data_IF_687543044655
#
_entry.id   IF_687543044655
#
_cell.length_a   1.000
_cell.length_b   1.000
_cell.length_c   1.000
_cell.angle_alpha   90.00
_cell.angle_beta   90.00
_cell.angle_gamma   90.00
#
_symmetry.space_group_name_H-M   'P 1'
#
loop_
_entity.id
_entity.type
_entity.pdbx_description
1 polymer ?
#
# COMPACT_ATOMS: atom_id res chain seq x y z
N UNK A 1 -0.12 14.61 -6.35
CA UNK A 1 -1.05 14.04 -5.76
C UNK A 1 -1.75 12.82 -6.37
N UNK A 2 -1.41 11.35 -5.51
CA UNK A 2 -1.36 10.13 -5.49
C UNK A 2 -3.25 9.99 -5.81
N UNK A 3 -3.94 9.63 -6.84
CA UNK A 3 -5.35 9.60 -6.38
C UNK A 3 -5.22 8.17 -7.70
N UNK A 4 -5.63 7.33 -6.45
CA UNK A 4 -5.99 6.05 -7.04
C UNK A 4 -6.91 5.87 -5.35
N UNK A 5 -7.46 4.85 -6.06
CA UNK A 5 -8.42 4.63 -5.10
C UNK A 5 -8.07 3.20 -4.10
N UNK A 6 -6.96 2.60 -4.50
CA UNK A 6 -6.40 1.59 -3.75
C UNK A 6 -5.52 2.43 -2.92
N UNK A 7 -4.57 3.12 -2.80
CA UNK A 7 -4.45 4.36 -1.68
C UNK A 7 -5.44 4.94 -0.97
N UNK A 8 -5.83 5.46 -1.54
CA UNK A 8 -7.52 6.39 -0.21
C UNK A 8 -7.98 4.52 0.78
N UNK A 9 -8.25 3.75 0.09
CA UNK A 9 -8.83 2.47 0.75
C UNK A 9 -7.83 1.70 1.54
N UNK A 10 -6.59 1.66 1.58
CA UNK A 10 -5.34 1.25 2.43
C UNK A 10 -5.34 2.69 3.45
N UNK A 11 -5.35 4.14 3.27
CA UNK A 11 -5.45 4.56 4.11
C UNK A 11 -6.25 4.73 5.05
N UNK A 12 -7.61 4.75 4.70
CA UNK A 12 -8.59 4.79 5.46
C UNK A 12 -9.35 3.57 5.87
N UNK A 13 -8.61 2.26 5.60
CA UNK A 13 -8.48 1.01 6.11
C UNK A 13 -7.73 1.23 7.46
N UNK A 14 -6.18 1.50 7.15
CA UNK A 14 -5.56 1.54 8.40
C UNK A 14 -6.23 2.88 9.46
N UNK A 15 -6.35 3.75 9.24
CA UNK A 15 -6.69 4.64 10.15
C UNK A 15 -8.24 4.68 10.40
N UNK A 16 -8.70 3.12 10.60
CA UNK A 16 -9.70 2.89 11.36
C UNK A 16 -9.37 2.05 12.45
N UNK A 17 -8.26 1.40 12.28
CA UNK A 17 -7.59 0.31 13.04
C UNK A 17 -6.93 1.50 14.43
N UNK A 18 -7.81 1.64 15.83
CA UNK A 18 -7.45 2.93 16.63
C UNK A 18 -6.07 2.52 17.27
N UNK A 19 -4.95 1.90 17.16
CA UNK A 19 -3.97 2.08 17.56
C UNK A 19 -2.49 2.56 15.92
N UNK A 20 -3.38 2.49 14.92
CA UNK A 20 -2.81 2.87 14.14
C UNK A 20 -3.00 4.39 13.46
N UNK A 21 -1.91 5.52 13.33
CA UNK A 21 -1.96 6.53 12.92
C UNK A 21 -1.46 6.29 10.79
N UNK A 22 -1.53 6.46 10.02
CA UNK A 22 -1.00 6.13 8.75
C UNK A 22 -1.18 7.12 8.10
N UNK A 23 0.23 7.45 7.59
CA UNK A 23 0.37 8.62 6.87
C UNK A 23 0.60 8.94 5.38
N UNK A 24 0.74 9.18 4.43
CA UNK A 24 0.81 9.18 2.78
C UNK A 24 1.81 9.85 2.93
N UNK A 25 3.08 9.07 1.56
CA UNK A 25 4.19 9.27 1.21
C UNK A 25 3.98 9.37 -0.54
N UNK A 26 4.35 10.48 -1.18
CA UNK A 26 4.81 10.47 -2.27
C UNK A 26 6.08 11.12 -2.95
N UNK A 27 6.50 10.53 -3.88
CA UNK A 27 7.28 10.94 -4.73
C UNK A 27 7.14 12.47 -5.43
N UNK A 28 7.44 13.39 -5.41
CA UNK A 28 7.74 14.89 -5.93
C UNK A 28 8.02 14.93 -7.27
N UNK A 29 9.07 14.21 -7.56
CA UNK A 29 9.92 14.28 -8.79
C UNK A 29 9.70 12.95 -9.75
N UNK A 30 8.89 13.11 -11.03
CA UNK A 30 8.79 11.57 -12.32
C UNK A 30 10.42 11.12 -12.60
N UNK A 31 11.16 11.66 -12.23
CA UNK A 31 12.83 11.00 -12.39
C UNK A 31 14.01 11.62 -11.22
N UNK A 32 14.96 11.11 -11.17
CA UNK A 32 16.07 11.40 -10.91
C UNK A 32 16.33 11.49 -9.41
N UNK A 33 17.23 11.92 -8.53
CA UNK A 33 16.81 11.79 -6.74
C UNK A 33 16.19 12.35 -6.33
N UNK A 34 15.38 12.11 -5.17
CA UNK A 34 14.31 12.84 -4.36
C UNK A 34 15.05 13.31 -3.26
N UNK A 35 15.14 14.56 -2.83
CA UNK A 35 16.04 15.19 -1.78
C UNK A 35 15.96 15.48 -0.48
N UNK A 36 14.15 15.02 -0.41
CA UNK A 36 13.87 15.37 1.44
C UNK A 36 12.15 14.75 1.10
N UNK A 37 12.02 13.42 1.53
CA UNK A 37 10.71 12.73 1.55
C UNK A 37 9.97 12.95 2.61
N UNK A 38 8.70 13.78 3.02
CA UNK A 38 8.25 13.71 4.12
C UNK A 38 6.85 14.08 3.89
N UNK A 39 5.94 13.19 4.82
CA UNK A 39 4.63 12.60 5.10
C UNK A 39 3.62 13.66 4.41
N UNK A 40 2.52 14.07 3.99
CA UNK A 40 1.67 14.68 3.83
C UNK A 40 0.72 15.47 4.51
N UNK A 41 0.34 14.54 5.94
CA UNK A 41 -0.41 15.06 6.76
C UNK A 41 0.52 15.42 7.63
N UNK A 42 1.57 15.25 8.37
CA UNK A 42 2.32 16.20 9.30
C UNK A 42 3.58 17.03 8.77
N UNK A 43 4.02 16.12 7.99
CA UNK A 43 5.40 16.59 7.47
C UNK A 43 6.50 15.80 8.08
N UNK A 44 6.10 14.53 8.62
CA UNK A 44 7.06 13.62 9.26
C UNK A 44 7.95 13.03 8.60
N UNK A 45 9.79 12.70 8.77
CA UNK A 45 10.22 11.72 7.71
C UNK A 45 9.67 10.34 7.85
N UNK A 46 9.82 10.27 7.01
CA UNK A 46 9.88 8.43 6.36
C UNK A 46 10.46 7.44 7.89
N UNK A 47 11.53 7.76 7.83
CA UNK A 47 12.10 7.10 9.05
C UNK A 47 11.76 6.70 10.30
N UNK A 48 10.62 7.85 10.59
CA UNK A 48 9.83 7.58 11.83
C UNK A 48 9.04 6.69 12.02
N UNK A 49 8.45 6.10 10.94
CA UNK A 49 6.75 5.24 10.71
C UNK A 49 7.85 3.97 11.21
N UNK A 50 6.72 2.55 11.66
CA UNK A 50 7.67 1.37 11.95
C UNK A 50 6.96 0.52 11.10
N UNK A 51 6.16 0.81 10.52
CA UNK A 51 5.60 0.13 9.28
C UNK A 51 5.55 0.94 7.85
N UNK A 52 5.91 0.31 6.63
CA UNK A 52 5.63 0.86 4.93
C UNK A 52 4.48 -0.02 4.51
N UNK A 53 3.25 0.22 4.32
CA UNK A 53 2.56 0.00 2.98
C UNK A 53 2.13 0.54 1.96
N UNK A 54 2.97 -0.29 0.77
CA UNK A 54 2.59 0.20 -0.57
C UNK A 54 2.06 -0.58 -1.28
N UNK A 55 1.24 -0.05 -2.76
CA UNK A 55 0.61 -0.59 -3.70
C UNK A 55 1.62 -0.54 -5.22
N UNK A 56 2.05 -1.61 -5.53
CA UNK A 56 2.64 -1.65 -7.14
C UNK A 56 1.96 -1.47 -8.17
N UNK A 57 1.33 -0.66 -8.72
CA UNK A 57 0.71 -0.67 -10.09
C UNK A 57 1.00 -1.00 -11.24
N UNK A 58 2.39 -0.33 -11.79
CA UNK A 58 3.32 -1.02 -12.61
C UNK A 58 4.99 -1.09 -12.16
N UNK A 59 5.33 -1.49 -13.33
CA UNK A 59 7.01 -2.00 -12.69
C UNK A 59 7.65 -0.57 -11.70
N UNK A 60 7.80 0.22 -13.17
CA UNK A 60 8.43 1.31 -12.67
C UNK A 60 8.17 1.92 -11.49
N UNK A 61 6.77 1.19 -10.65
CA UNK A 61 6.61 1.87 -9.06
C UNK A 61 7.72 1.21 -8.33
N UNK A 62 8.33 -0.05 -8.65
CA UNK A 62 9.50 -0.70 -7.73
C UNK A 62 10.46 0.56 -7.83
N UNK A 63 11.28 1.14 -8.90
CA UNK A 63 11.98 2.40 -8.62
C UNK A 63 11.31 3.04 -7.86
N UNK A 64 10.58 3.94 -7.76
CA UNK A 64 9.81 4.86 -7.24
C UNK A 64 9.97 5.01 -5.60
N UNK A 65 9.29 3.40 -5.03
CA UNK A 65 9.81 3.09 -3.62
C UNK A 65 11.12 3.00 -3.19
N UNK A 66 12.25 2.24 -4.51
CA UNK A 66 13.47 2.54 -3.97
C UNK A 66 13.56 4.41 -3.80
N UNK A 67 13.54 5.42 -4.32
CA UNK A 67 13.69 6.16 -4.61
C UNK A 67 13.70 7.39 -3.21
N UNK A 68 12.03 6.59 -3.12
CA UNK A 68 11.54 7.05 -1.25
C UNK A 68 11.99 6.87 -0.30
N UNK A 69 12.32 5.51 -0.16
CA UNK A 69 12.95 4.91 0.88
C UNK A 69 14.23 5.22 1.29
N UNK A 70 15.16 5.91 -0.14
CA UNK A 70 16.75 6.21 0.09
C UNK A 70 16.06 7.60 0.72
N UNK A 71 15.61 8.27 0.23
CA UNK A 71 15.34 9.51 0.45
C UNK A 71 14.66 10.03 1.64
N UNK A 72 13.79 9.10 2.15
CA UNK A 72 12.94 8.98 3.25
C UNK A 72 14.33 8.69 4.27
N UNK A 73 14.64 8.41 4.68
CA UNK A 73 16.52 7.52 5.28
C UNK A 73 15.91 5.88 5.40
N UNK A 74 15.44 5.15 4.89
CA UNK A 74 15.43 4.09 4.98
C UNK A 74 16.17 3.08 3.83
N UNK A 75 16.24 2.06 4.31
CA UNK A 75 17.88 1.49 3.78
C UNK A 75 16.49 0.76 2.40
N UNK A 76 16.59 0.51 0.77
CA UNK A 76 15.89 0.05 0.02
C UNK A 76 16.10 -1.79 0.46
N UNK A 77 17.07 -2.18 0.69
CA UNK A 77 17.47 -3.77 0.95
C UNK A 77 16.34 -4.10 2.08
N UNK A 78 15.58 -4.62 1.94
CA UNK A 78 14.97 -5.79 3.16
C UNK A 78 15.85 -5.98 4.18
N UNK A 79 17.16 -6.60 4.09
CA UNK A 79 18.07 -7.05 4.98
C UNK A 79 18.82 -6.17 5.71
N UNK A 80 18.61 -4.95 5.30
CA UNK A 80 19.60 -3.96 5.73
C UNK A 80 18.39 -3.02 6.47
N UNK A 81 17.47 -3.23 6.71
CA UNK A 81 16.78 -1.94 7.65
C UNK A 81 15.56 -3.61 8.53
N UNK A 82 15.41 -2.48 9.63
CA UNK A 82 14.35 -3.28 10.56
C UNK A 82 13.05 -2.53 10.47
N UNK A 83 12.73 -1.67 9.89
CA UNK A 83 11.00 -1.33 9.28
C UNK A 83 10.39 -2.36 7.99
N UNK A 84 9.44 -2.88 8.21
CA UNK A 84 9.23 -4.15 7.21
C UNK A 84 8.47 -2.88 6.11
N UNK A 85 8.68 -3.72 4.90
CA UNK A 85 7.61 -3.29 3.72
C UNK A 85 6.76 -3.96 3.43
N UNK A 86 5.32 -3.89 3.16
CA UNK A 86 4.51 -4.87 3.04
C UNK A 86 4.00 -4.01 1.46
N UNK A 87 3.95 -4.91 0.34
CA UNK A 87 3.60 -4.59 -1.27
C UNK A 87 2.25 -5.32 -1.51
N UNK A 88 1.41 -4.97 -1.97
CA UNK A 88 0.57 -5.02 -2.94
C UNK A 88 0.69 -4.52 -4.55
N UNK A 89 -0.55 -5.23 -5.30
CA UNK A 89 -0.77 -4.77 -6.23
C UNK A 89 -0.83 -5.53 -7.37
N UNK A 90 -1.08 -4.95 -9.21
CA UNK A 90 -1.08 -5.98 -9.83
C UNK A 90 0.51 -6.35 -9.97
N UNK A 91 1.41 -5.79 -9.94
CA UNK A 91 2.57 -6.32 -9.70
C UNK A 91 3.26 -7.41 -9.13
N UNK A 92 2.69 -7.03 -8.14
CA UNK A 92 3.42 -8.03 -6.74
C UNK A 92 2.51 -9.34 -7.14
N UNK A 93 1.79 -9.21 -7.39
CA UNK A 93 0.42 -10.73 -7.48
C UNK A 93 1.08 -11.34 -9.26
N UNK A 94 1.77 -10.80 -9.79
CA UNK A 94 2.20 -10.87 -11.45
C UNK A 94 3.44 -12.28 -11.03
N UNK A 95 4.26 -11.33 -10.44
CA UNK A 95 5.58 -11.85 -10.22
C UNK A 95 6.20 -11.18 -8.94
N UNK A 96 6.45 -11.47 -7.64
CA UNK A 96 6.90 -11.15 -6.08
C UNK A 96 8.35 -11.42 -6.36
N UNK A 97 8.71 -12.29 -7.04
CA UNK A 97 10.45 -12.91 -6.64
C UNK A 97 11.34 -11.75 -7.05
N UNK A 98 11.56 -10.77 -8.35
CA UNK A 98 12.26 -9.76 -8.39
C UNK A 98 12.26 -8.84 -7.98
N UNK A 99 11.39 -8.70 -6.76
CA UNK A 99 11.55 -7.41 -6.21
C UNK A 99 12.07 -8.30 -4.24
N UNK A 100 12.09 -9.53 -4.33
CA UNK A 100 12.37 -10.03 -2.72
C UNK A 100 12.97 -9.52 -1.92
N UNK A 101 14.05 -8.49 -2.99
CA UNK A 101 15.53 -8.33 -2.33
C UNK A 101 15.32 -6.62 -1.57
N UNK A 102 14.31 -6.61 -1.98
CA UNK A 102 13.37 -5.03 -1.79
C UNK A 102 12.05 -5.03 -0.69
N UNK A 103 10.90 -5.75 -0.90
CA UNK A 103 10.12 -6.28 0.18
C UNK A 103 10.42 -6.98 1.06
N UNK A 104 9.19 -6.72 2.30
CA UNK A 104 9.63 -8.08 3.30
C UNK A 104 8.41 -9.31 3.14
N UNK A 105 6.83 -8.35 3.06
CA UNK A 105 5.81 -8.99 2.33
C UNK A 105 4.98 -8.64 1.40
N UNK A 106 4.80 -9.50 1.13
CA UNK A 106 3.64 -9.69 -1.25
C UNK A 106 2.80 -9.96 -0.15
N UNK A 107 1.52 -9.12 -0.22
CA UNK A 107 -0.18 -9.31 -0.31
C UNK A 107 -0.48 -9.76 -1.99
N UNK A 108 -0.61 -11.16 -2.04
CA UNK A 108 -1.45 -11.83 -3.39
C UNK A 108 -2.66 -11.67 -3.24
N UNK A 109 -3.50 -10.80 -3.70
CA UNK A 109 -4.82 -10.74 -3.76
C UNK A 109 -5.25 -9.07 -3.93
N UNK A 110 -6.34 -9.10 -3.52
CA UNK A 110 -7.39 -7.84 -3.54
C UNK A 110 -7.15 -7.21 -1.84
N UNK A 111 -7.03 -6.08 -1.56
CA UNK A 111 -6.77 -5.61 -0.08
C UNK A 111 -7.65 -5.70 0.99
N UNK A 112 -8.92 -5.39 0.58
CA UNK A 112 -10.08 -5.27 1.16
C UNK A 112 -10.31 -7.08 1.91
N UNK A 113 -9.87 -8.09 1.91
CA UNK A 113 -9.84 -9.47 2.29
C UNK A 113 -8.38 -9.52 2.95
N UNK A 114 -7.47 -8.95 2.59
CA UNK A 114 -5.79 -9.25 2.79
C UNK A 114 -5.71 -8.22 3.74
N UNK A 115 -5.13 -6.80 4.02
CA UNK A 115 -4.64 -6.17 4.42
C UNK A 115 -5.10 -6.46 6.30
N UNK A 116 -6.29 -6.02 6.54
CA UNK A 116 -6.23 -6.42 8.02
C UNK A 116 -5.49 -7.18 8.54
N UNK A 117 -5.85 -8.65 8.38
CA UNK A 117 -5.07 -9.45 9.29
C UNK A 117 -3.46 -9.35 9.07
N UNK A 118 -2.87 -8.85 7.97
CA UNK A 118 -0.96 -8.69 8.26
C UNK A 118 -1.42 -7.33 8.97
N UNK A 119 -1.85 -6.05 9.35
CA UNK A 119 -1.78 -5.10 10.34
C UNK A 119 -2.21 -5.50 11.34
N UNK A 120 -3.09 -6.49 11.61
CA UNK A 120 -2.62 -6.88 12.88
C UNK A 120 -1.98 -7.79 13.81
N UNK A 121 -1.29 -8.46 12.70
CA UNK A 121 -0.16 -9.41 13.11
C UNK A 121 0.69 -8.50 13.43
N UNK A 122 1.47 -7.76 12.14
CA UNK A 122 2.16 -6.19 12.42
C UNK A 122 1.98 -5.99 14.19
N UNK A 123 0.97 -5.24 15.03
CA UNK A 123 0.48 -4.80 15.66
C UNK A 123 0.65 -5.89 16.76
N UNK A 124 0.46 -7.10 16.88
CA UNK A 124 1.28 -7.89 18.06
C UNK A 124 2.54 -8.40 18.11
N UNK A 125 3.35 -8.33 16.97
CA UNK A 125 4.69 -8.87 16.99
C UNK A 125 5.29 -6.90 17.00
N UNK A 126 4.80 -6.16 16.92
CA UNK A 126 5.47 -4.82 16.93
C UNK A 126 6.83 -4.77 17.46
N UNK A 127 7.81 -3.61 16.64
CA UNK A 127 9.56 -4.17 17.09
C UNK A 127 10.12 -5.28 17.03
N UNK A 128 9.64 -6.51 16.77
CA UNK A 128 9.92 -7.97 16.47
C UNK A 128 9.97 -7.99 15.00
N UNK A 129 10.82 -7.60 14.22
CA UNK A 129 10.35 -7.84 12.32
C UNK A 129 10.89 -9.14 12.56
N UNK A 130 11.23 -10.42 12.94
CA UNK A 130 11.24 -11.39 12.67
C UNK A 130 10.16 -12.33 13.15
N UNK A 131 9.85 -12.32 14.14
CA UNK A 131 8.49 -12.87 14.64
C UNK A 131 7.29 -12.72 14.09
N UNK A 132 7.19 -11.12 13.81
CA UNK A 132 6.32 -10.83 12.06
C UNK A 132 6.19 -11.28 11.28
N UNK A 133 7.15 -11.66 10.54
CA UNK A 133 7.34 -12.29 9.31
C UNK A 133 7.59 -13.79 9.55
N UNK A 134 7.59 -14.24 10.34
CA UNK A 134 6.86 -15.91 10.37
C UNK A 134 5.63 -16.01 10.46
N UNK A 135 5.16 -15.20 11.65
CA UNK A 135 3.37 -15.10 12.02
C UNK A 135 2.75 -14.89 10.57
N UNK A 136 3.11 -14.18 9.71
CA UNK A 136 2.33 -13.42 8.91
C UNK A 136 2.84 -14.39 7.57
N UNK A 137 4.11 -15.04 7.09
CA UNK A 137 3.98 -16.23 5.84
C UNK A 137 3.13 -17.32 6.17
N UNK A 138 2.58 -17.44 7.43
CA UNK A 138 1.59 -18.84 7.59
C UNK A 138 -0.15 -18.03 6.97
N UNK A 139 -0.47 -16.92 6.79
CA UNK A 139 -1.68 -16.76 5.70
C UNK A 139 -1.09 -16.94 4.43
N UNK A 140 -2.59 -17.63 3.86
CA UNK A 140 -2.34 -18.48 2.66
C UNK A 140 -2.22 -17.84 1.49
N UNK A 141 -2.35 -16.48 1.35
CA UNK A 141 -2.17 -15.37 0.16
C UNK A 141 -0.81 -14.42 0.66
N UNK A 142 -0.24 -14.94 1.38
CA UNK A 142 0.78 -13.72 1.96
C UNK A 142 2.27 -14.89 1.09
N UNK A 143 3.20 -13.95 0.80
CA UNK A 143 4.10 -14.41 0.10
C UNK A 143 5.73 -13.44 1.18
N UNK A 144 6.29 -14.55 1.55
CA UNK A 144 7.57 -13.85 2.62
C UNK A 144 8.72 -14.55 1.84
N UNK A 145 9.72 -13.98 1.04
CA UNK A 145 11.10 -14.52 0.92
C UNK A 145 12.11 -14.74 2.27
N UNK A 146 12.10 -16.51 1.71
CA UNK A 146 13.11 -16.99 2.49
C UNK A 146 12.30 -17.93 3.85
N UNK A 147 10.82 -17.49 3.62
CA UNK A 147 10.01 -18.03 4.61
C UNK A 147 8.73 -18.99 4.13
N UNK A 148 8.25 -18.31 3.28
CA UNK A 148 7.27 -19.50 2.39
C UNK A 148 7.65 -19.98 0.91
N UNK A 149 7.49 -21.55 1.40
CA UNK A 149 8.15 -22.75 0.77
C UNK A 149 6.85 -23.42 0.01
N UNK A 150 5.76 -23.00 -0.12
CA UNK A 150 4.70 -23.53 -0.68
C UNK A 150 3.89 -22.90 -1.93
N UNK A 151 2.87 -22.93 -2.59
CA UNK A 151 1.58 -22.29 -2.92
C UNK A 151 0.93 -21.39 -2.17
N UNK A 152 0.72 -19.94 -3.06
CA UNK A 152 0.24 -18.61 -2.30
C UNK A 152 -1.14 -17.99 -3.19
N UNK A 153 -2.16 -18.16 -2.12
CA UNK A 153 -3.32 -18.19 -3.20
C UNK A 153 -4.12 -17.30 -3.04
N UNK A 154 -4.47 -16.39 -4.74
CA UNK A 154 -4.60 -15.04 -4.36
C UNK A 154 -6.23 -14.97 -3.41
N UNK A 155 -6.30 -14.12 -2.34
CA UNK A 155 -7.57 -13.69 -1.46
C UNK A 155 -7.98 -12.25 -2.62
N UNK A 156 -9.30 -12.58 -2.62
CA UNK A 156 -10.52 -11.77 -2.99
C UNK A 156 -11.36 -11.86 -1.97
N UNK A 157 -12.22 -10.71 -2.24
CA UNK A 157 -13.19 -11.19 -1.41
C UNK A 157 -14.77 -11.82 -1.52
N UNK A 158 -14.89 -12.65 -0.77
CA UNK A 158 -16.11 -13.16 -0.95
C UNK A 158 -17.78 -12.43 -1.33
N UNK A 159 -17.71 -11.40 -0.02
CA UNK A 159 -18.79 -10.13 -0.53
C UNK A 159 -18.71 -9.36 -0.72
N UNK A 160 -18.05 -8.13 -1.84
CA UNK A 160 -17.36 -6.42 -1.48
C UNK A 160 -18.14 -5.82 -1.11
N UNK A 161 -19.74 -5.86 -0.61
CA UNK A 161 -20.60 -5.01 -0.18
C UNK A 161 -20.34 -5.12 1.72
N UNK A 162 -19.65 -6.38 1.99
CA UNK A 162 -19.65 -6.78 3.44
C UNK A 162 -17.95 -6.03 3.70
N UNK A 163 -17.05 -5.87 2.99
CA UNK A 163 -15.82 -5.32 2.66
C UNK A 163 -15.88 -3.82 3.52
N UNK A 164 -15.21 -2.95 4.29
CA UNK A 164 -14.77 -1.98 4.49
C UNK A 164 -14.56 -1.17 3.13
N UNK A 165 -15.22 0.09 3.05
CA UNK A 165 -15.15 0.58 2.32
C UNK A 165 -15.51 2.64 2.53
N UNK A 166 -14.07 3.39 2.21
CA UNK A 166 -14.19 4.39 2.57
C UNK A 166 -15.63 5.10 2.14
N UNK A 167 -16.27 5.56 3.44
CA UNK A 167 -17.12 6.69 2.90
C UNK A 167 -16.77 8.25 2.49
N UNK A 168 -15.06 8.55 3.02
CA UNK A 168 -14.65 9.86 2.23
C UNK A 168 -14.13 9.69 1.57
N UNK A 169 -13.63 10.90 0.74
CA UNK A 169 -12.79 10.84 -0.34
C UNK A 169 -11.44 12.05 -0.49
N UNK A 170 -10.41 12.15 -0.59
CA UNK A 170 -9.27 12.79 -0.63
C UNK A 170 -9.49 13.14 -2.10
N UNK A 171 -10.22 14.49 -2.42
CA UNK A 171 -9.98 15.40 -3.72
C UNK A 171 -9.25 16.22 -3.64
N UNK A 172 -8.67 17.05 -4.38
CA UNK A 172 -7.61 18.30 -4.62
C UNK A 172 -9.03 19.43 -4.76
N UNK A 173 -9.53 20.29 -3.93
CA UNK A 173 -9.63 21.81 -3.98
C UNK A 173 -9.33 22.77 -4.83
N UNK A 174 -8.23 22.77 -4.72
CA UNK A 174 -7.23 23.80 -5.48
C UNK A 174 -6.86 23.50 -6.81
N UNK A 175 -7.41 22.45 -7.75
CA UNK A 175 -7.33 21.82 -9.08
C UNK A 175 -8.39 20.83 -9.01
N UNK A 176 -8.85 21.59 -10.36
CA UNK A 176 -9.89 21.20 -11.23
C UNK A 176 -9.57 20.28 -11.79
N UNK A 177 -9.83 18.56 -11.97
CA UNK A 177 -9.92 17.88 -13.03
C UNK A 177 -10.31 18.16 -14.16
N UNK A 178 -9.13 17.62 -15.48
CA UNK A 178 -9.62 17.76 -17.11
C UNK A 178 -11.01 17.23 -17.28
N UNK A 179 -11.61 16.29 -16.78
CA UNK A 179 -12.49 16.03 -16.94
C UNK A 179 -14.00 16.05 -15.89
N UNK A 180 -13.46 17.23 -15.43
CA UNK A 180 -14.30 17.73 -14.17
C UNK A 180 -14.19 17.15 -12.67
N UNK A 181 -14.89 17.66 -11.74
CA UNK A 181 -15.29 16.49 -10.64
C UNK A 181 -16.22 15.38 -10.62
N UNK A 182 -15.24 14.69 -10.26
CA UNK A 182 -16.38 12.76 -10.14
C UNK A 182 -15.99 12.11 -9.01
N UNK A 183 -16.49 11.51 -8.15
CA UNK A 183 -16.28 10.30 -7.17
C UNK A 183 -15.94 8.87 -8.14
N UNK A 184 -14.09 8.32 -7.08
CA UNK A 184 -13.81 7.33 -6.91
C UNK A 184 -14.82 6.07 -6.49
N UNK A 185 -15.59 5.16 -7.37
CA UNK A 185 -16.51 4.18 -6.58
C UNK A 185 -16.00 3.07 -7.42
N UNK A 186 -16.01 1.63 -6.29
CA UNK A 186 -15.75 0.55 -6.64
C UNK A 186 -16.67 -0.39 -7.28
N UNK A 187 -17.48 -0.61 -8.01
CA UNK A 187 -18.44 -1.78 -7.92
C UNK A 187 -18.48 -2.98 -8.27
N UNK A 188 -17.44 -3.45 -8.56
CA UNK A 188 -16.80 -4.58 -8.67
C UNK A 188 -15.32 -4.82 -8.64
N UNK A 189 -14.80 -6.21 -8.64
CA UNK A 189 -13.24 -6.66 -8.62
C UNK A 189 -13.06 -6.45 -9.99
N UNK A 190 -13.74 -6.91 -11.03
CA UNK A 190 -13.49 -7.13 -11.98
C UNK A 190 -13.91 -5.87 -12.98
N UNK A 191 -12.94 -5.44 -13.53
CA UNK A 191 -12.76 -3.95 -14.59
C UNK A 191 -13.91 -3.59 -15.04
N UNK A 192 -14.03 -2.68 -14.41
CA UNK A 192 -15.34 -1.77 -14.69
C UNK A 192 -15.53 -0.35 -14.54
N UNK A 193 -14.94 0.58 -14.77
CA UNK A 193 -14.20 2.05 -13.82
C UNK A 193 -15.03 3.02 -14.27
N UNK A 194 -16.46 3.10 -13.48
CA UNK A 194 -17.62 4.36 -13.90
C UNK A 194 -16.72 5.26 -12.86
N UNK A 195 -16.79 6.47 -13.83
CA UNK A 195 -16.31 8.10 -13.48
C UNK A 195 -17.64 8.40 -13.58
N UNK A 196 -18.43 8.93 -11.91
CA UNK A 196 -19.27 9.94 -12.52
C UNK A 196 -19.10 11.20 -12.89
N UNK A 197 -19.01 12.12 -13.63
CA UNK A 197 -18.73 13.25 -13.84
C UNK A 197 -19.78 13.83 -13.19
N UNK A 198 -19.76 15.47 -12.20
CA UNK A 198 -20.94 15.90 -12.11
C UNK A 198 -20.54 17.25 -12.35
N UNK A 199 -21.64 17.76 -13.65
CA UNK A 199 -21.54 18.89 -14.57
C UNK A 199 -22.83 19.14 -13.13
N UNK A 200 -21.97 20.91 -12.61
CA UNK A 200 -23.03 21.93 -12.15
C UNK A 200 -23.28 22.82 -13.34
N UNK A 201 -24.01 23.15 -13.20
CA UNK A 201 -24.90 24.34 -13.75
C UNK A 201 -24.50 25.47 -12.72
#
# INVERSE_FOLDING_TARGET
>A
MISSLASDLIYFTLNNQPEIYAERFCNKKLTGAEDEVRSIETRSPLRDFDLIVTSLHYEPDIVNLVRLLRAGGVNPFREARQTPVIAGGPVVMANPVPFADLIDVFIIGEVESSLDKVVETWLQFKGDKNAFLEEVSKLSYVYVPGLTDGEVVKSYPDDLNSCFYPVKQIVNTRVEPVFGRGFKLEVNTRVHVHMLFLHGD
#
